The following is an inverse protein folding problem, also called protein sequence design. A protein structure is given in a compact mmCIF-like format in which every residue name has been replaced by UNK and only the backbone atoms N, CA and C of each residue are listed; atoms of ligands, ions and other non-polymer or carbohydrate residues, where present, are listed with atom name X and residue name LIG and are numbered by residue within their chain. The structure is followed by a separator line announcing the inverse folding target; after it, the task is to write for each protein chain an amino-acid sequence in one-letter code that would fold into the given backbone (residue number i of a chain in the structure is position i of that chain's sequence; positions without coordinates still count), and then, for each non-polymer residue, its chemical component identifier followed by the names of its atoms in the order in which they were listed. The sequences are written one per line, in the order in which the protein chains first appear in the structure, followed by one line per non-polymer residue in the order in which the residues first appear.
data_IF_045921407125
#
_entry.id   IF_045921407125
#
_cell.length_a   1.000
_cell.length_b   1.000
_cell.length_c   1.000
_cell.angle_alpha   90.00
_cell.angle_beta   90.00
_cell.angle_gamma   90.00
#
_symmetry.space_group_name_H-M   'P 1'
#
loop_
_entity.id
_entity.type
_entity.pdbx_description
1 polymer ?
#
# COMPACT_ATOMS: atom_id res chain seq x y z
N UNK A 1 3.46 -10.93 -10.66
CA UNK A 1 2.97 -10.12 -11.63
C UNK A 1 1.15 -9.69 -10.98
N UNK A 2 1.33 -9.15 -10.27
CA UNK A 2 -0.39 -8.52 -9.33
C UNK A 2 -1.12 -8.07 -9.90
N UNK A 3 -2.21 -8.93 -10.62
CA UNK A 3 -3.73 -9.12 -11.32
C UNK A 3 -4.26 -7.44 -10.80
N UNK A 4 -4.04 -7.12 -9.28
CA UNK A 4 -4.94 -6.01 -9.33
C UNK A 4 -3.52 -4.52 -8.63
N UNK A 5 -3.28 -3.64 -9.27
CA UNK A 5 -2.30 -2.76 -8.61
C UNK A 5 -3.29 -1.64 -7.84
N UNK A 6 -2.67 -1.52 -7.06
CA UNK A 6 -3.21 -0.14 -5.88
C UNK A 6 -3.96 0.86 -6.97
N UNK A 7 -3.09 0.92 -7.73
CA UNK A 7 -3.20 2.49 -8.41
C UNK A 7 -4.57 1.92 -9.61
N UNK A 8 -4.70 1.23 -10.22
CA UNK A 8 -5.97 0.34 -10.97
C UNK A 8 -7.15 0.01 -9.79
N UNK A 9 -7.17 0.16 -8.60
CA UNK A 9 -8.19 0.33 -7.98
C UNK A 9 -8.27 1.37 -7.03
N UNK A 10 -7.69 2.13 -7.13
CA UNK A 10 -7.60 3.57 -6.62
C UNK A 10 -8.72 4.43 -8.38
N UNK A 11 -8.05 3.75 -9.24
CA UNK A 11 -8.49 4.82 -10.57
C UNK A 11 -10.10 3.70 -10.48
N UNK A 12 -10.12 2.78 -10.15
CA UNK A 12 -11.91 2.57 -10.48
C UNK A 12 -12.52 3.17 -9.49
N UNK A 13 -12.57 3.43 -8.33
CA UNK A 13 -13.26 3.75 -7.25
C UNK A 13 -13.29 5.41 -7.01
N UNK A 14 -12.45 5.94 -7.96
CA UNK A 14 -12.89 7.70 -8.65
C UNK A 14 -14.07 7.49 -9.36
N UNK A 15 -13.67 6.55 -10.20
CA UNK A 15 -14.24 6.35 -11.46
C UNK A 15 -15.67 6.27 -10.92
N UNK A 16 -15.99 5.24 -10.03
CA UNK A 16 -17.25 4.44 -8.91
C UNK A 16 -17.65 6.32 -8.86
N UNK A 17 -17.03 7.05 -7.76
CA UNK A 17 -17.69 8.05 -7.54
C UNK A 17 -18.21 9.12 -8.41
N UNK A 18 -17.08 9.46 -9.41
CA UNK A 18 -17.46 10.25 -9.95
C UNK A 18 -18.95 9.92 -11.09
N UNK A 19 -19.20 8.70 -11.15
CA UNK A 19 -20.51 7.92 -11.54
C UNK A 19 -21.38 8.27 -10.96
N UNK A 20 -21.48 7.79 -9.69
CA UNK A 20 -22.57 8.20 -8.34
C UNK A 20 -22.78 9.79 -8.53
N UNK A 21 -21.81 10.55 -8.93
CA UNK A 21 -21.90 12.24 -8.79
C UNK A 21 -22.74 12.59 -10.13
N UNK A 22 -22.41 12.14 -11.04
CA UNK A 22 -23.15 12.15 -12.29
C UNK A 22 -24.44 11.89 -12.12
N UNK A 23 -24.75 10.69 -11.69
CA UNK A 23 -26.01 9.99 -11.41
C UNK A 23 -27.46 10.79 -10.64
N UNK A 24 -26.27 11.46 -9.46
CA UNK A 24 -27.17 12.65 -8.27
C UNK A 24 -27.32 13.73 -8.83
N UNK A 25 -26.82 14.45 -9.99
CA UNK A 25 -27.33 15.33 -10.93
C UNK A 25 -28.15 15.13 -12.26
N UNK A 26 -28.04 13.80 -12.69
CA UNK A 26 -28.97 13.43 -14.01
C UNK A 26 -30.03 13.13 -13.46
N UNK A 27 -30.48 11.72 -12.57
CA UNK A 27 -31.36 11.36 -12.30
C UNK A 27 -31.07 9.93 -10.91
N UNK A 28 -31.69 10.70 -9.61
CA UNK A 28 -30.81 9.51 -8.69
C UNK A 28 -32.01 7.81 -8.88
N UNK A 29 -33.19 8.09 -9.25
CA UNK A 29 -34.12 7.32 -9.34
C UNK A 29 -33.40 6.12 -10.08
N UNK A 30 -32.89 6.39 -11.15
CA UNK A 30 -31.40 5.14 -12.04
C UNK A 30 -30.72 4.47 -11.09
N UNK A 31 -30.11 4.93 -9.87
CA UNK A 31 -29.64 4.14 -8.59
C UNK A 31 -30.70 3.20 -7.60
N UNK A 32 -31.38 4.06 -7.12
CA UNK A 32 -32.64 3.65 -6.21
C UNK A 32 -33.42 2.15 -6.78
N UNK A 33 -33.54 2.53 -8.22
CA UNK A 33 -34.65 1.58 -9.06
C UNK A 33 -34.07 0.19 -9.14
N UNK A 34 -32.61 0.27 -9.16
CA UNK A 34 -32.36 -0.44 -9.30
C UNK A 34 -32.32 -1.94 -8.52
N UNK A 35 -32.02 -2.86 -9.53
CA UNK A 35 -32.90 -4.50 -9.07
C UNK A 35 -31.67 -4.94 -8.09
N UNK A 36 -30.45 -4.81 -8.33
CA UNK A 36 -29.49 -4.80 -7.06
C UNK A 36 -29.70 -4.25 -5.56
N UNK A 37 -30.28 -2.72 -6.06
CA UNK A 37 -30.16 -2.12 -4.93
C UNK A 37 -31.30 -2.70 -4.14
N UNK A 38 -32.29 -3.03 -4.83
CA UNK A 38 -34.14 -3.41 -3.96
C UNK A 38 -33.55 -4.61 -3.88
N UNK A 39 -33.09 -5.80 -4.16
CA UNK A 39 -32.70 -7.13 -3.47
C UNK A 39 -31.87 -6.59 -2.44
N UNK A 40 -30.67 -6.16 -2.25
CA UNK A 40 -29.63 -5.66 -1.30
C UNK A 40 -30.59 -5.11 0.20
N UNK A 41 -31.64 -4.02 -0.16
CA UNK A 41 -32.20 -3.58 1.11
C UNK A 41 -33.20 -4.63 2.02
N UNK A 42 -34.08 -5.02 0.64
CA UNK A 42 -35.30 -6.21 0.85
C UNK A 42 -34.20 -7.19 2.08
N UNK A 43 -33.34 -7.85 1.46
CA UNK A 43 -32.43 -8.55 2.40
C UNK A 43 -31.81 -8.22 3.50
N UNK A 44 -31.46 -6.69 3.67
CA UNK A 44 -31.29 -6.47 4.84
C UNK A 44 -31.89 -5.58 5.81
N UNK A 45 -33.20 -5.69 5.17
CA UNK A 45 -34.52 -4.79 5.51
C UNK A 45 -34.50 -3.53 6.08
N UNK A 46 -33.74 -2.34 4.57
CA UNK A 46 -33.78 -1.59 5.62
C UNK A 46 -34.89 -0.39 4.55
N UNK A 47 -34.70 0.63 4.89
CA UNK A 47 -36.27 1.48 5.08
C UNK A 47 -35.40 2.04 3.57
N UNK A 48 -36.51 1.64 2.11
CA UNK A 48 -36.26 2.12 1.03
C UNK A 48 -36.71 4.01 0.91
N UNK A 49 -35.36 4.51 0.93
CA UNK A 49 -35.32 5.93 0.74
C UNK A 49 -35.84 6.05 -0.82
N UNK A 50 -37.03 7.08 -0.91
CA UNK A 50 -37.52 7.64 -2.04
C UNK A 50 -37.71 9.05 -2.20
N UNK A 51 -36.91 9.80 -3.29
CA UNK A 51 -36.60 11.09 -2.90
C UNK A 51 -37.19 11.52 -4.00
N UNK A 52 -37.52 12.84 -4.17
CA UNK A 52 -37.94 13.69 -5.54
C UNK A 52 -36.52 13.86 -6.23
N UNK A 53 -36.66 13.87 -7.24
CA UNK A 53 -35.77 13.85 -8.53
C UNK A 53 -34.97 15.14 -8.50
N UNK A 54 -35.83 16.58 -8.07
CA UNK A 54 -35.16 17.74 -7.63
C UNK A 54 -35.02 18.04 -6.19
N UNK A 55 -34.96 17.35 -5.83
CA UNK A 55 -34.39 18.06 -4.21
C UNK A 55 -32.93 18.19 -3.62
N UNK A 56 -32.76 19.78 -3.73
CA UNK A 56 -31.39 20.71 -3.16
C UNK A 56 -30.36 19.60 -2.78
N UNK A 57 -30.69 18.73 -1.56
CA UNK A 57 -29.87 17.71 -0.74
C UNK A 57 -29.00 16.85 -2.18
N UNK A 58 -29.70 16.34 -2.69
CA UNK A 58 -29.43 15.33 -3.69
C UNK A 58 -28.17 16.52 -4.78
N UNK A 59 -28.11 17.59 -4.67
CA UNK A 59 -27.06 18.40 -5.70
C UNK A 59 -25.67 18.86 -4.48
N UNK A 60 -25.92 18.47 -3.34
CA UNK A 60 -25.48 18.86 -2.37
C UNK A 60 -24.45 17.38 -2.21
N UNK A 61 -25.33 16.45 -1.97
CA UNK A 61 -24.27 14.86 -1.89
C UNK A 61 -23.28 15.19 -3.73
N UNK A 62 -24.06 15.22 -4.86
CA UNK A 62 -23.28 14.83 -6.08
C UNK A 62 -22.11 15.99 -6.30
N UNK A 63 -22.48 17.30 -5.32
CA UNK A 63 -20.64 18.29 -5.41
C UNK A 63 -20.02 17.36 -4.17
N UNK A 64 -20.25 17.02 -2.95
CA UNK A 64 -19.63 16.23 -1.90
C UNK A 64 -18.83 15.09 -2.77
N UNK A 65 -19.32 14.09 -3.27
CA UNK A 65 -18.53 12.87 -4.31
C UNK A 65 -18.27 13.61 -5.13
N UNK A 66 -18.17 14.35 -5.84
CA UNK A 66 -17.12 15.00 -6.93
C UNK A 66 -15.64 16.04 -5.76
N UNK A 67 -16.00 16.10 -4.77
CA UNK A 67 -14.52 16.93 -4.58
C UNK A 67 -13.79 15.65 -3.75
N UNK A 68 -14.64 14.52 -3.14
CA UNK A 68 -14.37 13.60 -2.45
C UNK A 68 -13.42 12.95 -3.36
N UNK A 69 -13.95 12.34 -4.79
CA UNK A 69 -12.94 12.19 -6.16
C UNK A 69 -11.67 12.91 -6.16
N UNK A 70 -12.22 14.10 -6.27
CA UNK A 70 -10.69 15.01 -6.86
C UNK A 70 -9.81 14.74 -5.80
N UNK A 71 -10.01 14.66 -4.57
CA UNK A 71 -9.20 14.83 -3.40
C UNK A 71 -8.30 13.59 -3.54
N UNK A 72 -8.48 12.25 -4.12
CA UNK A 72 -7.98 11.36 -4.17
C UNK A 72 -7.26 11.09 -5.42
N UNK A 73 -7.87 11.90 -6.43
CA UNK A 73 -7.15 12.10 -7.59
C UNK A 73 -6.20 12.60 -7.50
N UNK A 74 -5.48 13.79 -7.01
CA UNK A 74 -4.43 14.67 -6.53
C UNK A 74 -3.60 13.67 -6.01
N UNK A 75 -3.57 13.14 -5.20
CA UNK A 75 -2.41 12.26 -4.40
C UNK A 75 -1.55 11.15 -5.25
N UNK A 76 -3.12 10.38 -6.08
CA UNK A 76 -2.81 9.75 -7.56
C UNK A 76 -2.15 9.95 -8.75
N UNK A 77 -2.16 11.55 -9.04
CA UNK A 77 -1.13 12.02 -9.89
C UNK A 77 0.46 12.40 -9.44
N UNK A 78 0.29 12.56 -7.70
CA UNK A 78 1.99 12.65 -7.64
C UNK A 78 2.08 11.43 -7.35
N UNK A 79 1.73 10.19 -7.46
CA UNK A 79 2.43 8.90 -7.37
C UNK A 79 2.70 8.83 -5.59
N UNK A 80 2.26 9.45 -5.01
CA UNK A 80 2.17 9.27 -3.17
C UNK A 80 2.25 7.91 -2.39
N UNK A 81 3.03 6.69 -2.86
CA UNK A 81 2.44 6.02 -2.00
C UNK A 81 2.15 5.66 -0.42
N UNK A 82 3.04 7.14 0.08
CA UNK A 82 3.60 6.87 1.41
C UNK A 82 2.03 7.51 1.99
N UNK A 83 1.34 8.41 1.22
CA UNK A 83 -0.30 8.76 1.51
C UNK A 83 -1.05 7.60 1.60
N UNK A 84 -1.05 6.70 0.64
CA UNK A 84 -1.87 5.67 0.49
C UNK A 84 -1.60 4.71 1.54
N UNK A 85 -1.06 4.45 1.63
CA UNK A 85 -0.86 3.38 2.87
C UNK A 85 -1.01 3.53 4.16
N UNK A 86 -1.31 5.11 4.94
CA UNK A 86 -1.81 5.45 5.83
C UNK A 86 -3.78 5.97 5.57
N UNK A 87 -3.67 6.55 4.60
CA UNK A 87 -5.20 6.86 4.31
C UNK A 87 -6.45 6.23 4.24
N UNK A 88 -5.57 4.77 3.02
CA UNK A 88 -6.78 4.15 3.14
C UNK A 88 -7.00 3.25 3.98
N UNK A 89 -6.23 2.38 5.30
CA UNK A 89 -6.56 1.71 5.91
C UNK A 89 -7.32 2.76 7.23
N UNK A 90 -7.28 3.75 7.04
CA UNK A 90 -8.02 4.75 8.03
C UNK A 90 -8.99 5.11 7.70
N UNK A 91 -9.64 4.90 6.56
CA UNK A 91 -10.84 5.33 5.49
C UNK A 91 -11.61 4.07 6.14
N UNK A 92 -10.88 2.40 5.21
CA UNK A 92 -11.51 1.74 5.78
C UNK A 92 -12.48 1.51 6.99
N UNK A 93 -11.57 1.74 8.42
CA UNK A 93 -12.07 1.60 9.27
C UNK A 93 -13.54 2.98 9.68
N UNK A 94 -13.11 4.30 9.34
CA UNK A 94 -14.03 4.78 9.32
C UNK A 94 -15.50 4.64 8.28
N UNK A 95 -15.45 4.15 7.64
CA UNK A 95 -16.86 3.35 6.72
C UNK A 95 -17.42 2.02 7.08
N UNK A 96 -16.29 1.30 7.49
CA UNK A 96 -16.76 0.31 8.43
C UNK A 96 -17.74 0.75 9.71
N UNK A 97 -16.95 1.97 10.65
CA UNK A 97 -17.75 2.31 11.52
C UNK A 97 -18.98 3.08 11.66
N UNK A 98 -19.13 3.54 10.08
CA UNK A 98 -20.56 4.12 9.33
C UNK A 98 -21.01 3.12 9.31
N UNK A 99 -20.68 1.83 8.34
CA UNK A 99 -21.88 0.75 7.76
C UNK A 99 -22.58 0.40 9.06
N UNK A 100 -21.49 0.03 10.29
CA UNK A 100 -22.05 -0.63 11.36
C UNK A 100 -23.11 0.04 12.33
N UNK A 101 -22.87 1.65 12.28
CA UNK A 101 -23.53 2.43 12.84
C UNK A 101 -25.01 2.73 12.04
N UNK A 102 -24.66 3.11 10.42
CA UNK A 102 -26.18 2.52 10.12
C UNK A 102 -27.10 1.76 10.22
N UNK A 103 -26.60 0.75 10.57
CA UNK A 103 -27.30 -0.74 10.72
C UNK A 103 -27.65 -0.92 12.06
N UNK A 104 -26.83 -0.57 12.70
CA UNK A 104 -27.50 -1.16 14.71
C UNK A 104 -28.13 0.45 15.02
N UNK A 105 -28.18 1.22 14.12
CA UNK A 105 -28.81 2.76 15.20
C UNK A 105 -30.00 2.49 14.59
N UNK A 106 -31.03 2.21 14.44
CA UNK A 106 -32.59 2.25 13.93
C UNK A 106 -33.29 3.25 14.55
N UNK A 107 -33.05 4.08 15.80
CA UNK A 107 -33.86 4.85 15.89
C UNK A 107 -33.48 6.13 15.52
N UNK A 108 -32.41 6.18 14.62
CA UNK A 108 -32.04 7.57 13.87
C UNK A 108 -32.75 7.29 12.14
N UNK A 109 -33.63 7.35 11.91
CA UNK A 109 -33.88 7.36 10.76
C UNK A 109 -32.96 8.02 8.89
N UNK A 110 -32.45 9.27 9.92
CA UNK A 110 -31.37 9.88 8.93
C UNK A 110 -30.31 9.12 8.69
N UNK A 111 -30.04 7.91 9.30
CA UNK A 111 -28.80 7.40 9.14
C UNK A 111 -28.71 5.95 9.21
N UNK A 112 -30.41 5.49 9.34
CA UNK A 112 -30.77 4.04 8.85
C UNK A 112 -31.57 4.59 7.91
N UNK A 113 -30.52 4.13 6.34
CA UNK A 113 -31.16 4.60 5.53
C UNK A 113 -30.70 3.62 4.05
N UNK A 114 -31.17 3.32 3.69
CA UNK A 114 -30.47 1.97 2.24
C UNK A 114 -29.32 2.92 1.99
N UNK A 115 -29.57 4.27 1.31
CA UNK A 115 -28.68 4.90 0.17
C UNK A 115 -27.26 4.84 0.83
N UNK A 116 -27.40 5.38 2.31
CA UNK A 116 -26.44 5.50 3.17
C UNK A 116 -25.67 4.38 3.13
N UNK A 117 -26.24 3.48 3.94
CA UNK A 117 -25.84 1.52 3.86
C UNK A 117 -25.00 1.42 3.00
N UNK A 118 -25.64 1.45 1.28
CA UNK A 118 -25.57 0.98 0.25
C UNK A 118 -23.81 1.55 0.08
N UNK A 119 -23.93 3.00 0.00
CA UNK A 119 -22.84 3.50 -0.45
C UNK A 119 -21.64 2.99 0.79
N UNK A 120 -21.71 3.29 2.06
CA UNK A 120 -20.52 2.65 2.92
C UNK A 120 -20.13 1.54 2.61
N UNK A 121 -21.36 0.80 2.46
CA UNK A 121 -21.31 -1.04 2.38
C UNK A 121 -20.04 -1.05 0.97
N UNK A 122 -20.74 -0.35 -0.13
CA UNK A 122 -19.70 -0.59 -1.21
C UNK A 122 -18.30 0.07 -0.89
N UNK A 123 -18.27 1.20 0.02
CA UNK A 123 -17.34 2.17 -0.22
C UNK A 123 -16.44 0.91 0.78
N UNK A 124 -16.52 0.54 1.83
CA UNK A 124 -16.05 -0.54 2.67
C UNK A 124 -15.36 -1.76 1.75
N UNK A 125 -15.90 -2.60 0.52
CA UNK A 125 -15.82 -3.36 -0.26
C UNK A 125 -14.81 -3.26 -1.19
N UNK A 126 -14.69 -1.87 -1.47
CA UNK A 126 -13.59 -1.03 -2.61
C UNK A 126 -12.68 -1.03 -1.84
N UNK A 127 -12.41 -0.19 -0.70
CA UNK A 127 -11.56 0.13 0.08
C UNK A 127 -10.47 -1.15 0.56
N UNK A 128 -11.51 -2.26 1.07
CA UNK A 128 -10.73 -3.47 1.29
C UNK A 128 -10.32 -4.45 0.03
N UNK A 129 -10.69 -4.04 -1.30
CA UNK A 129 -10.04 -3.91 -2.44
C UNK A 129 -8.85 -4.00 -2.39
N UNK A 130 -8.93 -2.24 -2.28
CA UNK A 130 -7.55 -1.13 -2.61
C UNK A 130 -6.79 -1.83 -0.99
N UNK A 131 -6.88 -1.95 0.24
CA UNK A 131 -5.65 -2.30 0.97
C UNK A 131 -5.40 -3.69 0.75
N UNK A 132 -6.32 -4.12 0.40
CA UNK A 132 -5.14 -6.02 -0.13
C UNK A 132 -4.21 -5.71 -0.97
N UNK A 133 -4.30 -5.44 -2.25
CA UNK A 133 -3.66 -4.63 -3.17
C UNK A 133 -2.46 -4.04 -2.79
N UNK A 134 -2.71 -2.77 -1.54
CA UNK A 134 -1.67 -2.16 -1.25
C UNK A 134 -0.47 -3.22 -0.06
N UNK A 135 -0.81 -3.93 0.28
CA UNK A 135 -0.46 -4.72 1.78
C UNK A 135 0.15 -5.41 0.59
N UNK A 136 0.16 -6.12 -0.64
CA UNK A 136 0.82 -6.93 -1.67
C UNK A 136 1.77 -5.85 -2.18
N UNK A 137 1.85 -5.27 -2.68
CA UNK A 137 2.62 -4.23 -2.52
C UNK A 137 3.36 -4.00 -2.09
N UNK A 138 3.18 -3.67 -0.97
CA UNK A 138 4.22 -3.50 1.01
C UNK A 138 4.95 -4.91 0.69
N UNK A 139 4.15 -6.01 0.84
CA UNK A 139 5.16 -6.94 1.23
C UNK A 139 6.41 -7.33 0.16
N UNK A 140 5.81 -7.26 -1.36
CA UNK A 140 6.81 -7.08 -2.51
C UNK A 140 8.15 -6.05 -2.27
N UNK A 141 7.68 -5.03 -2.35
CA UNK A 141 8.91 -3.88 -1.55
C UNK A 141 9.52 -4.65 -0.81
N UNK A 142 9.03 -5.04 0.67
CA UNK A 142 9.86 -5.20 1.43
C UNK A 142 10.78 -6.32 1.06
N UNK A 143 9.79 -7.42 0.13
CA UNK A 143 11.19 -8.71 -0.19
C UNK A 143 12.54 -8.05 -0.95
N UNK A 144 11.61 -6.98 -1.99
CA UNK A 144 12.94 -6.58 -2.57
C UNK A 144 14.17 -5.93 -1.99
N UNK A 145 13.74 -4.98 -1.32
CA UNK A 145 14.76 -3.84 0.13
C UNK A 145 15.21 -5.01 1.10
N UNK A 146 14.75 -6.33 1.70
CA UNK A 146 15.64 -7.11 1.85
C UNK A 146 16.21 -8.11 1.25
N UNK A 147 15.86 -8.17 -0.03
CA UNK A 147 17.40 -9.47 -0.76
C UNK A 147 18.28 -8.27 -1.50
N UNK A 148 18.33 -6.97 -1.15
CA UNK A 148 18.99 -6.06 -1.56
C UNK A 148 20.16 -5.70 -0.75
N UNK A 149 19.98 -5.34 0.78
CA UNK A 149 20.35 -5.42 1.98
C UNK A 149 21.54 -7.45 2.24
N UNK A 150 20.40 -8.08 2.18
CA UNK A 150 21.07 -9.53 2.36
C UNK A 150 21.98 -9.96 0.92
N UNK A 151 21.98 -8.81 -0.12
CA UNK A 151 23.11 -9.46 -1.16
C UNK A 151 24.23 -7.81 -0.96
N UNK A 152 23.82 -7.41 -0.43
CA UNK A 152 25.05 -6.27 -0.10
C UNK A 152 25.67 -6.57 0.96
N UNK A 153 25.28 -6.97 2.15
CA UNK A 153 25.72 -7.77 3.42
C UNK A 153 27.00 -8.54 2.69
N UNK A 154 26.11 -9.78 2.12
CA UNK A 154 27.24 -10.86 1.26
C UNK A 154 28.33 -10.23 0.31
N UNK A 155 27.90 -9.46 0.22
CA UNK A 155 29.29 -9.20 -0.55
C UNK A 155 29.73 -8.15 0.10
N UNK A 156 29.91 -7.70 1.26
CA UNK A 156 31.04 -7.13 2.36
C UNK A 156 31.62 -8.27 2.85
N UNK A 157 30.91 -9.40 3.14
CA UNK A 157 31.82 -10.48 3.37
C UNK A 157 32.75 -11.22 2.88
N UNK A 158 32.31 -11.19 1.39
CA UNK A 158 33.09 -11.80 0.16
C UNK A 158 34.23 -11.05 0.45
N UNK A 159 33.97 -9.71 0.17
CA UNK A 159 35.30 -8.88 0.69
C UNK A 159 35.80 -8.34 1.25
N UNK A 160 35.56 -9.20 2.69
CA UNK A 160 36.03 -8.89 3.83
C UNK A 160 37.48 -9.94 3.97
N UNK A 161 36.64 -11.18 3.42
CA UNK A 161 37.13 -12.75 3.08
C UNK A 161 38.43 -12.41 2.04
N UNK A 162 38.51 -12.00 0.97
CA UNK A 162 39.07 -11.56 -0.25
C UNK A 162 40.75 -10.53 0.58
N UNK A 163 40.02 -10.01 1.58
CA UNK A 163 41.25 -8.95 2.20
C UNK A 163 41.69 -9.63 3.21
N UNK A 164 41.39 -10.42 4.26
CA UNK A 164 41.85 -11.31 4.84
C UNK A 164 42.82 -12.32 4.72
N UNK A 165 42.44 -13.18 3.63
CA UNK A 165 43.36 -13.78 1.99
C UNK A 165 44.67 -13.29 1.73
N UNK A 166 44.20 -12.12 1.09
CA UNK A 166 45.54 -11.49 0.66
C UNK A 166 46.60 -10.68 1.74
N UNK A 167 46.20 -10.34 2.75
CA UNK A 167 46.36 -9.63 3.94
C UNK A 167 47.46 -11.21 4.80
N UNK A 168 47.17 -12.47 4.81
CA UNK A 168 47.65 -13.47 5.03
C UNK A 168 49.07 -14.22 4.04
N UNK A 169 48.12 -14.06 3.11
CA UNK A 169 49.92 -14.12 1.88
C UNK A 169 50.52 -13.59 1.96
N UNK A 170 50.48 -11.68 2.33
CA UNK A 170 51.73 -10.92 2.53
C UNK A 170 52.47 -10.97 3.70
N UNK A 171 51.74 -11.42 4.80
CA UNK A 171 52.51 -11.58 5.94
C UNK A 171 53.44 -13.17 6.14
N UNK A 172 52.86 -14.21 5.41
CA UNK A 172 53.60 -15.45 4.88
C UNK A 172 54.91 -15.28 4.15
N UNK A 173 54.96 -13.98 2.86
CA UNK A 173 55.59 -13.81 2.13
C UNK A 173 56.58 -12.80 2.94
N UNK A 174 56.49 -12.34 3.83
CA UNK A 174 57.61 -11.28 4.87
C UNK A 174 58.07 -12.45 5.81
N UNK A 175 57.17 -13.14 6.71
CA UNK A 175 58.16 -14.40 7.25
C UNK A 175 58.97 -14.93 6.46
N UNK A 176 58.52 -15.46 5.43
CA UNK A 176 59.62 -16.17 4.09
C UNK A 176 60.93 -15.65 3.82
N UNK A 177 60.57 -14.12 3.68
CA UNK A 177 61.93 -13.02 3.62
C UNK A 177 62.49 -12.80 4.64
N UNK A 178 62.63 -13.10 6.03
CA UNK A 178 63.11 -12.96 7.12
C UNK A 178 63.89 -13.92 7.63
N UNK A 179 62.85 -15.07 7.18
CA UNK A 179 63.55 -16.27 7.84
C UNK A 179 65.00 -16.32 7.01
N UNK A 180 65.05 -16.29 5.48
CA UNK A 180 66.07 -15.91 4.11
C UNK A 180 66.96 -15.41 4.89
N UNK A 181 66.68 -13.95 5.12
CA UNK A 181 67.52 -13.25 5.29
C UNK A 181 68.31 -12.95 6.52
N UNK A 182 67.96 -13.67 7.75
CA UNK A 182 68.54 -14.65 8.92
C UNK A 182 69.25 -15.36 8.37
N UNK A 183 68.75 -16.57 7.56
CA UNK A 183 70.01 -17.51 7.30
C UNK A 183 71.09 -16.53 6.90
N UNK A 184 71.04 -16.13 5.80
CA UNK A 184 72.15 -15.48 5.23
C UNK A 184 73.06 -14.70 5.62
N UNK A 185 72.70 -13.68 7.47
CA UNK A 185 73.30 -13.30 8.16
C UNK A 185 74.12 -14.32 8.96
N UNK A 186 73.65 -15.14 9.50
CA UNK A 186 74.17 -16.73 10.30
C UNK A 186 75.54 -16.93 8.91
N UNK A 187 75.13 -17.13 7.95
CA UNK A 187 76.50 -17.61 7.04
C UNK A 187 77.45 -16.58 7.03
N UNK A 188 77.23 -15.23 7.27
CA UNK A 188 77.82 -14.42 6.51
C UNK A 188 79.10 -14.26 8.72
N UNK A 189 78.19 -14.58 9.35
CA UNK A 189 78.82 -14.95 10.35
C UNK A 189 80.04 -15.98 10.66
N UNK A 190 79.80 -16.32 10.43
CA UNK A 190 80.35 -18.23 10.17
C UNK A 190 81.82 -18.07 9.46
N UNK A 191 81.43 -17.44 8.18
CA UNK A 191 82.47 -16.92 7.33
C UNK A 191 83.79 -15.57 8.16
N UNK A 192 83.51 -15.18 8.78
CA UNK A 192 84.28 -14.34 9.55
C UNK A 192 85.11 -14.94 10.74
N UNK A 193 84.57 -16.11 11.04
CA UNK A 193 85.95 -16.67 12.60
C UNK A 193 86.54 -17.84 12.12
N UNK A 194 86.72 -18.01 11.17
CA UNK A 194 87.97 -18.79 10.40
C UNK A 194 88.82 -17.71 9.92
#
# INVERSE_FOLDING_TARGET
MAALSSVNGLFLRITFLLSISFFCFKNVNSILENSYVIILTQSMRLPMLTMSPYSGQLGTFGILFLMLAFSDLLPLLESNRKYFYSIVPARLTIYFVLTAFSYLWTSNLYLHNNAVFLFCFNEVWMNFVIYGAIREERNEEFKRSSQFINNSELLEEEEEEEREEEAEELAEDEEVLLTSAQEIEQLQEDDRND
#
